data_IF_224036512100
#
_entry.id   IF_224036512100
#
_cell.length_a   1.000
_cell.length_b   1.000
_cell.length_c   1.000
_cell.angle_alpha   90.00
_cell.angle_beta   90.00
_cell.angle_gamma   90.00
#
_symmetry.space_group_name_H-M   'P 1'
#
loop_
_entity.id
_entity.type
_entity.pdbx_description
1 polymer ?
#
# COMPACT_ATOMS: atom_id res chain seq x y z
N UNK A 1 52.40 23.18 2.85
CA UNK A 1 50.69 22.85 2.57
C UNK A 1 50.76 21.87 2.15
N UNK A 2 49.77 20.89 1.90
CA UNK A 2 49.80 20.05 0.71
C UNK A 2 49.19 20.23 -0.25
N UNK A 3 49.73 19.92 -1.20
CA UNK A 3 49.11 20.22 -2.30
C UNK A 3 47.81 19.25 -2.96
N UNK A 4 46.67 19.65 -3.75
CA UNK A 4 45.73 18.94 -4.18
C UNK A 4 44.86 19.30 -2.86
N UNK A 5 43.30 19.00 -2.79
CA UNK A 5 42.08 19.42 -2.64
C UNK A 5 41.06 19.60 -3.33
N UNK A 6 40.01 19.07 -2.28
CA UNK A 6 38.27 20.24 -3.25
C UNK A 6 37.71 18.54 -3.46
N UNK A 7 36.52 18.36 -3.99
CA UNK A 7 35.57 17.47 -4.69
C UNK A 7 36.39 18.04 -6.01
N UNK A 8 35.64 16.69 -7.21
CA UNK A 8 35.43 16.46 -8.62
C UNK A 8 34.37 15.72 -9.13
N UNK A 9 34.31 15.55 -9.85
CA UNK A 9 33.20 15.07 -11.11
C UNK A 9 33.96 14.03 -11.98
N UNK A 10 35.06 15.25 -12.55
CA UNK A 10 36.00 14.52 -14.00
C UNK A 10 37.11 14.71 -13.13
N UNK A 11 38.11 13.71 -13.93
CA UNK A 11 39.62 13.91 -13.85
C UNK A 11 40.16 14.73 -14.76
N UNK A 12 39.91 16.05 -14.43
CA UNK A 12 40.33 17.43 -14.91
C UNK A 12 41.20 18.20 -13.82
N UNK A 13 41.84 17.38 -12.98
CA UNK A 13 42.84 18.63 -12.25
C UNK A 13 44.26 18.57 -13.06
N UNK A 14 44.56 19.90 -12.90
CA UNK A 14 46.59 19.96 -13.51
C UNK A 14 47.40 19.75 -12.13
N UNK A 15 46.86 20.04 -10.99
CA UNK A 15 48.08 19.80 -9.83
C UNK A 15 48.50 18.39 -9.49
N UNK A 16 49.94 17.61 -9.33
CA UNK A 16 49.86 16.86 -8.34
C UNK A 16 49.62 16.56 -6.87
N UNK A 17 48.33 15.70 -6.29
CA UNK A 17 47.57 15.61 -5.14
C UNK A 17 46.80 14.34 -5.45
N UNK A 18 46.53 14.34 -4.15
CA UNK A 18 45.40 13.41 -3.73
C UNK A 18 43.88 14.27 -3.77
N UNK A 19 43.20 14.06 -4.66
CA UNK A 19 41.85 14.45 -4.61
C UNK A 19 40.64 13.42 -4.96
N UNK A 20 39.54 13.72 -3.21
CA UNK A 20 39.43 12.51 -2.20
C UNK A 20 38.04 13.27 -2.09
N UNK A 21 36.96 12.31 -2.98
CA UNK A 21 35.31 12.74 -2.77
C UNK A 21 34.89 11.77 -1.85
N UNK A 22 34.58 12.35 -0.88
CA UNK A 22 33.22 11.54 0.04
C UNK A 22 32.36 11.59 -0.71
N UNK A 23 31.46 10.74 -1.40
CA UNK A 23 30.12 10.18 -1.65
C UNK A 23 29.44 9.06 -1.03
N UNK A 24 28.52 9.94 -0.35
CA UNK A 24 27.82 8.79 -0.13
C UNK A 24 27.20 7.60 -0.97
N UNK A 25 28.18 6.57 -0.67
CA UNK A 25 27.45 5.49 -0.84
C UNK A 25 26.11 5.06 -0.61
N UNK A 26 25.29 5.79 -2.16
CA UNK A 26 24.70 4.41 -2.34
C UNK A 26 24.68 3.24 -2.31
N UNK A 27 25.23 2.54 -1.43
CA UNK A 27 25.45 1.31 -1.31
C UNK A 27 24.33 0.41 -0.86
N UNK A 28 24.02 -0.16 -1.72
CA UNK A 28 22.91 -1.91 -1.52
C UNK A 28 23.25 -2.02 -0.15
N UNK A 29 23.14 -1.73 0.97
CA UNK A 29 23.45 -2.28 1.92
C UNK A 29 22.38 -2.93 2.29
N UNK A 30 22.61 -4.19 3.06
CA UNK A 30 21.42 -4.89 3.46
C UNK A 30 20.94 -4.65 4.49
N UNK A 31 20.33 -3.32 4.50
CA UNK A 31 18.92 -2.54 5.56
C UNK A 31 18.06 -3.19 5.72
N UNK A 32 17.37 -2.99 6.69
CA UNK A 32 15.94 -3.23 6.41
C UNK A 32 15.11 -2.57 5.99
N UNK A 33 14.60 -2.97 4.49
CA UNK A 33 13.19 -1.69 4.34
C UNK A 33 12.31 -1.85 4.92
N UNK A 34 11.58 -0.59 4.75
CA UNK A 34 10.62 0.41 5.31
C UNK A 34 9.45 -0.36 5.00
N UNK A 35 8.37 -0.39 5.80
CA UNK A 35 7.06 -0.77 6.00
C UNK A 35 6.03 0.36 5.44
N UNK A 36 5.04 -0.22 5.26
CA UNK A 36 3.83 0.61 5.01
C UNK A 36 3.14 0.96 3.87
N UNK A 37 3.56 0.03 2.73
CA UNK A 37 3.14 0.21 1.56
C UNK A 37 1.74 -0.75 1.62
N UNK A 38 0.65 -0.16 0.95
CA UNK A 38 -0.63 -0.97 0.48
C UNK A 38 -0.69 -1.14 -0.77
N UNK A 39 -1.77 -1.85 -1.03
CA UNK A 39 -2.44 -1.41 -2.26
C UNK A 39 -3.82 -1.89 -2.16
N UNK A 40 -4.74 -1.47 -2.57
CA UNK A 40 -6.01 -1.55 -3.08
C UNK A 40 -7.22 -1.21 -4.06
N UNK A 41 -7.52 -2.30 -4.57
CA UNK A 41 -8.66 -1.65 -6.35
C UNK A 41 -10.09 -0.81 -5.68
N UNK A 42 -10.36 0.24 -5.84
CA UNK A 42 -11.14 1.39 -5.44
C UNK A 42 -12.03 1.66 -6.45
N UNK A 43 -13.62 1.86 -5.47
CA UNK A 43 -14.89 2.19 -6.80
C UNK A 43 -15.04 3.37 -5.73
N UNK A 44 -14.32 4.88 -7.08
CA UNK A 44 -14.29 5.78 -7.06
C UNK A 44 -15.37 6.97 -7.94
N UNK A 45 -15.96 7.72 -7.34
CA UNK A 45 -16.80 8.71 -7.76
C UNK A 45 -15.70 10.09 -8.65
N UNK A 46 -14.48 9.97 -8.71
CA UNK A 46 -13.58 10.81 -9.71
C UNK A 46 -12.18 10.46 -9.33
N UNK A 47 -11.64 10.71 -10.07
CA UNK A 47 -9.97 10.73 -9.82
C UNK A 47 -9.42 10.00 -11.09
N UNK A 48 -8.04 9.60 -11.25
CA UNK A 48 -7.32 8.92 -12.06
C UNK A 48 -8.28 7.50 -12.22
N UNK A 49 -7.99 6.86 -13.66
CA UNK A 49 -8.36 5.79 -14.31
C UNK A 49 -7.60 5.32 -15.17
N UNK A 50 -7.35 4.13 -15.33
CA UNK A 50 -7.15 2.85 -15.86
C UNK A 50 -5.09 2.81 -15.55
N UNK A 51 -5.11 3.48 -14.42
CA UNK A 51 -3.88 3.21 -14.28
C UNK A 51 -3.72 3.46 -12.42
N UNK A 52 -2.25 2.56 -12.10
CA UNK A 52 -2.12 2.24 -10.60
C UNK A 52 -1.59 3.75 -10.45
N UNK A 53 -2.19 4.42 -9.37
CA UNK A 53 -1.40 5.86 -9.12
C UNK A 53 -1.04 5.87 -7.68
N UNK A 54 -0.06 6.44 -6.81
CA UNK A 54 0.31 6.52 -5.48
C UNK A 54 -0.02 7.64 -4.66
N UNK A 55 -0.64 7.38 -3.64
CA UNK A 55 -1.11 8.52 -2.52
C UNK A 55 -0.11 7.74 -1.54
N UNK A 56 0.24 9.12 -0.93
CA UNK A 56 1.08 9.23 0.44
C UNK A 56 -0.04 9.75 1.66
N UNK A 57 0.38 9.62 2.87
CA UNK A 57 -0.86 9.67 3.98
C UNK A 57 -0.71 11.06 3.84
N UNK A 58 0.68 12.18 3.29
CA UNK A 58 0.11 13.44 3.74
C UNK A 58 0.04 14.09 2.40
N UNK A 59 -0.41 13.38 1.05
CA UNK A 59 -1.19 13.85 -0.23
C UNK A 59 -2.73 13.88 0.18
N UNK A 60 -3.14 12.00 0.81
CA UNK A 60 -3.95 11.95 1.04
C UNK A 60 -4.92 13.32 1.89
N UNK A 61 -4.32 13.53 3.08
CA UNK A 61 -4.69 14.76 3.39
C UNK A 61 -4.69 16.12 3.19
N UNK A 62 -3.70 16.47 2.29
CA UNK A 62 -3.97 17.89 1.38
C UNK A 62 -4.94 18.02 0.31
N UNK A 63 -4.55 16.92 -0.50
CA UNK A 63 -4.95 17.07 -1.76
C UNK A 63 -6.32 15.82 -2.16
N UNK A 64 -6.79 15.29 -0.97
CA UNK A 64 -8.10 14.41 -1.21
C UNK A 64 -9.11 14.93 -1.89
N UNK A 65 -9.36 16.63 -2.47
CA UNK A 65 -10.78 17.04 -3.01
C UNK A 65 -9.95 16.78 -4.49
N UNK A 66 -8.40 16.46 -4.56
CA UNK A 66 -7.94 16.81 -6.07
C UNK A 66 -8.26 15.38 -6.62
N UNK A 67 -7.54 14.32 -5.27
CA UNK A 67 -7.37 13.01 -6.08
C UNK A 67 -8.65 12.37 -5.99
N UNK A 68 -9.39 12.42 -4.74
CA UNK A 68 -10.63 12.03 -4.89
C UNK A 68 -12.23 12.48 -5.54
N UNK A 69 -12.09 13.74 -5.29
CA UNK A 69 -13.03 14.83 -5.35
C UNK A 69 -14.12 14.96 -4.08
N UNK A 70 -13.47 14.73 -2.84
CA UNK A 70 -14.18 14.90 -1.61
C UNK A 70 -13.06 15.21 -0.87
N UNK A 71 -13.80 16.54 0.54
CA UNK A 71 -12.80 16.86 1.21
C UNK A 71 -11.99 15.60 2.19
N UNK A 72 -10.99 15.74 2.75
CA UNK A 72 -10.73 14.83 3.71
C UNK A 72 -11.68 14.40 4.57
N UNK A 73 -12.61 15.08 5.32
CA UNK A 73 -13.33 14.61 6.31
C UNK A 73 -14.82 14.25 5.53
N UNK A 74 -14.96 13.82 4.75
CA UNK A 74 -16.26 13.43 4.13
C UNK A 74 -16.27 11.91 4.41
N UNK A 75 -17.16 11.65 4.58
CA UNK A 75 -17.80 10.05 4.91
C UNK A 75 -17.13 9.11 3.75
N UNK A 76 -17.31 9.68 2.23
CA UNK A 76 -17.25 8.80 1.20
C UNK A 76 -15.92 8.31 1.16
N UNK A 77 -14.80 9.33 2.29
CA UNK A 77 -13.05 8.55 2.85
C UNK A 77 -13.10 7.85 3.89
N UNK A 78 -13.93 7.86 4.45
CA UNK A 78 -14.13 7.11 5.59
C UNK A 78 -12.77 5.71 5.85
N UNK A 79 -13.06 4.75 4.79
CA UNK A 79 -12.30 3.99 4.68
C UNK A 79 -10.99 4.05 4.29
N UNK A 80 -10.52 5.36 3.27
CA UNK A 80 -9.07 5.46 3.07
C UNK A 80 -8.42 6.36 4.24
N UNK A 81 -9.14 6.90 5.28
CA UNK A 81 -8.86 7.31 6.43
C UNK A 81 -8.70 6.06 7.74
N UNK A 82 -9.68 5.34 7.51
CA UNK A 82 -8.89 4.09 8.42
C UNK A 82 -7.70 3.34 7.47
N UNK A 83 -7.65 2.97 6.92
CA UNK A 83 -6.25 2.66 6.15
C UNK A 83 -5.03 3.11 6.54
N UNK A 84 -5.23 4.90 6.36
CA UNK A 84 -4.28 5.77 6.54
C UNK A 84 -3.68 5.89 7.78
N UNK A 85 -4.81 5.51 8.61
CA UNK A 85 -4.18 5.28 10.14
C UNK A 85 -3.10 4.65 10.46
N UNK A 86 -2.72 3.78 9.40
CA UNK A 86 -1.51 2.46 9.75
C UNK A 86 -0.40 3.21 8.33
N UNK A 87 -1.01 3.13 7.49
CA UNK A 87 0.07 2.94 5.54
C UNK A 87 0.41 4.41 5.92
N UNK A 88 1.74 4.15 5.25
CA UNK A 88 2.40 5.19 4.58
C UNK A 88 1.64 5.81 3.20
N UNK A 89 1.97 4.68 2.63
CA UNK A 89 1.69 5.14 1.15
C UNK A 89 1.03 4.03 0.49
N UNK A 90 -0.25 4.07 -0.01
CA UNK A 90 -1.40 3.33 -0.88
C UNK A 90 -0.93 3.25 -2.46
N UNK A 91 -0.63 2.46 -3.02
CA UNK A 91 -0.74 2.48 -4.32
C UNK A 91 -2.59 1.90 -5.18
N UNK A 92 -3.09 2.58 -5.15
CA UNK A 92 -4.34 3.07 -5.69
C UNK A 92 -4.64 2.43 -7.27
N UNK A 93 -5.89 1.74 -7.25
CA UNK A 93 -6.66 1.90 -9.02
C UNK A 93 -7.78 1.57 -8.87
N UNK A 94 -8.57 2.66 -9.26
CA UNK A 94 -9.95 2.63 -10.02
C UNK A 94 -10.51 2.01 -10.82
N UNK A 95 -11.49 0.98 -10.18
CA UNK A 95 -11.72 -0.12 -10.71
C UNK A 95 -13.07 0.62 -11.55
N UNK A 96 -13.82 1.03 -11.66
CA UNK A 96 -14.96 1.76 -12.23
C UNK A 96 -14.41 3.04 -12.99
N UNK A 97 -13.49 3.12 -13.30
CA UNK A 97 -12.79 4.06 -14.06
C UNK A 97 -13.41 4.35 -16.15
N UNK A 98 -13.81 3.67 -16.14
CA UNK A 98 -14.34 3.38 -17.81
C UNK A 98 -15.42 4.01 -18.09
N UNK A 99 -15.75 5.29 -17.12
CA UNK A 99 -17.22 5.86 -16.93
C UNK A 99 -17.19 7.21 -18.32
N UNK A 100 -18.02 8.00 -18.11
CA UNK A 100 -18.07 9.47 -18.98
C UNK A 100 -17.85 10.44 -18.46
N UNK A 101 -17.10 11.25 -19.12
CA UNK A 101 -16.86 13.02 -17.95
C UNK A 101 -18.03 13.58 -18.54
N UNK A 102 -18.63 14.11 -17.47
CA UNK A 102 -18.98 15.38 -17.24
C UNK A 102 -18.92 16.32 -18.14
N UNK A 103 -19.32 17.54 -18.88
CA UNK A 103 -19.25 18.56 -19.72
C UNK A 103 -20.45 20.00 -19.90
N UNK A 104 -19.72 20.91 -19.77
CA UNK A 104 -20.83 21.95 -20.04
C UNK A 104 -20.28 22.27 -21.11
N UNK A 105 -20.96 23.94 -22.03
CA UNK A 105 -20.53 24.53 -23.06
C UNK A 105 -18.99 24.85 -22.93
N UNK A 106 -18.44 25.27 -22.07
CA UNK A 106 -16.96 25.70 -21.39
C UNK A 106 -16.16 24.86 -21.84
N UNK A 107 -16.29 23.99 -20.89
CA UNK A 107 -15.20 22.68 -20.41
C UNK A 107 -15.48 21.55 -20.46
N UNK A 108 -14.64 20.25 -20.50
CA UNK A 108 -15.15 19.02 -20.47
C UNK A 108 -14.16 17.96 -18.49
N UNK A 109 -15.08 17.74 -17.73
CA UNK A 109 -14.18 17.04 -16.57
C UNK A 109 -13.06 16.50 -17.07
N UNK A 110 -11.73 16.30 -15.94
CA UNK A 110 -10.70 16.29 -16.23
C UNK A 110 -10.92 14.10 -16.32
N UNK A 111 -11.25 14.02 -15.42
CA UNK A 111 -11.77 12.81 -15.10
C UNK A 111 -13.63 12.01 -15.22
N UNK A 112 -13.61 11.22 -15.85
CA UNK A 112 -14.79 10.34 -15.77
C UNK A 112 -15.60 10.23 -14.53
N UNK A 113 -17.01 9.95 -14.11
CA UNK A 113 -17.52 9.74 -12.72
C UNK A 113 -18.90 11.11 -12.52
N UNK A 114 -19.40 10.16 -11.67
CA UNK A 114 -20.56 10.94 -11.52
C UNK A 114 -20.08 12.59 -10.81
N UNK A 115 -19.24 12.83 -9.62
CA UNK A 115 -19.09 13.61 -9.33
C UNK A 115 -18.59 14.92 -10.49
N UNK A 116 -18.21 14.48 -11.53
CA UNK A 116 -18.13 15.46 -12.33
C UNK A 116 -19.28 16.66 -12.81
N UNK A 117 -20.27 15.70 -11.95
CA UNK A 117 -22.05 16.52 -12.46
C UNK A 117 -21.95 17.72 -11.58
N UNK A 118 -20.87 17.65 -10.38
CA UNK A 118 -20.88 18.77 -9.39
C UNK A 118 -19.87 19.75 -9.61
N UNK A 119 -19.12 19.94 -10.72
CA UNK A 119 -18.71 20.73 -11.45
C UNK A 119 -19.29 21.57 -11.94
N UNK A 120 -19.21 23.52 -11.90
CA UNK A 120 -19.63 24.53 -12.49
C UNK A 120 -18.84 25.46 -12.46
N UNK A 121 -18.98 25.81 -14.12
CA UNK A 121 -18.19 27.23 -14.46
C UNK A 121 -18.82 28.50 -14.09
N UNK A 122 -18.01 29.74 -13.91
CA UNK A 122 -18.74 30.56 -13.21
C UNK A 122 -17.87 31.41 -14.07
N UNK A 123 -18.47 32.94 -14.72
CA UNK A 123 -17.66 33.96 -15.35
C UNK A 123 -18.14 35.07 -15.13
N UNK A 124 -17.28 36.03 -15.15
CA UNK A 124 -17.57 37.69 -13.82
C UNK A 124 -16.12 38.59 -15.01
N UNK A 125 -17.00 39.59 -15.03
CA UNK A 125 -15.89 40.36 -15.78
C UNK A 125 -15.04 40.46 -14.82
N UNK A 126 -13.76 40.94 -14.92
CA UNK A 126 -12.59 41.28 -13.48
C UNK A 126 -13.45 42.74 -13.07
N UNK A 127 -12.89 42.87 -11.70
CA UNK A 127 -13.32 43.87 -11.49
C UNK A 127 -12.32 45.20 -11.47
N UNK A 128 -11.28 44.83 -11.54
CA UNK A 128 -10.09 45.76 -12.29
C UNK A 128 -9.75 46.22 -13.75
N UNK A 129 -10.44 45.45 -14.06
CA UNK A 129 -9.63 45.57 -15.96
C UNK A 129 -11.12 44.36 -16.41
N UNK A 130 -12.17 45.63 -17.06
CA UNK A 130 -12.96 45.78 -17.87
C UNK A 130 -13.19 44.46 -19.12
N UNK A 131 -11.56 44.33 -19.56
CA UNK A 131 -11.34 43.69 -20.60
C UNK A 131 -11.03 42.85 -20.04
N UNK A 132 -10.89 41.91 -18.97
CA UNK A 132 -10.83 40.77 -18.56
C UNK A 132 -12.07 40.24 -18.17
N UNK A 133 -11.72 38.96 -17.92
CA UNK A 133 -12.85 37.74 -17.42
C UNK A 133 -11.79 37.06 -16.48
N UNK A 134 -13.12 36.82 -15.24
CA UNK A 134 -12.53 35.81 -14.10
C UNK A 134 -13.33 34.40 -14.33
N UNK A 135 -12.80 33.62 -14.80
CA UNK A 135 -13.16 32.39 -14.73
C UNK A 135 -12.85 31.02 -13.89
N UNK A 136 -14.01 30.96 -12.98
CA UNK A 136 -13.62 29.61 -11.51
C UNK A 136 -14.25 28.85 -12.53
N UNK A 137 -13.71 27.61 -11.56
CA UNK A 137 -14.03 26.43 -11.86
C UNK A 137 -14.44 26.04 -9.84
N UNK A 138 -15.84 25.99 -9.83
CA UNK A 138 -16.11 25.27 -8.61
C UNK A 138 -16.42 23.44 -8.67
N UNK A 139 -16.40 23.43 -7.28
CA UNK A 139 -16.91 21.70 -7.41
C UNK A 139 -17.68 21.90 -5.87
N UNK A 140 -19.24 21.74 -6.24
CA UNK A 140 -19.82 22.05 -5.40
C UNK A 140 -20.52 23.56 -5.03
N UNK A 141 -19.54 23.93 -4.15
CA UNK A 141 -19.67 25.21 -3.18
C UNK A 141 -18.38 25.77 -3.29
N UNK A 142 -17.31 24.53 -3.35
CA UNK A 142 -15.94 25.28 -3.23
C UNK A 142 -15.05 25.80 -4.71
N UNK A 143 -15.03 27.05 -4.89
CA UNK A 143 -13.85 27.37 -5.72
C UNK A 143 -12.58 26.83 -5.57
N UNK A 144 -12.44 25.38 -6.89
CA UNK A 144 -11.28 24.75 -7.33
C UNK A 144 -10.00 25.06 -7.76
N UNK A 145 -10.55 26.27 -8.62
CA UNK A 145 -9.75 27.25 -9.84
C UNK A 145 -10.06 28.49 -10.35
N UNK A 146 -9.35 29.54 -10.37
CA UNK A 146 -9.70 30.81 -10.58
C UNK A 146 -8.79 30.93 -11.78
N UNK A 147 -9.04 31.69 -12.90
CA UNK A 147 -8.15 32.00 -13.89
C UNK A 147 -8.88 33.16 -14.50
N UNK A 148 -8.00 34.48 -14.21
CA UNK A 148 -8.05 35.83 -15.39
C UNK A 148 -7.83 36.42 -16.69
N UNK A 149 -8.46 36.08 -17.29
CA UNK A 149 -7.85 35.75 -19.06
C UNK A 149 -9.00 37.05 -19.56
N UNK A 150 -8.41 37.19 -21.02
CA UNK A 150 -9.01 38.37 -22.04
C UNK A 150 -9.63 37.53 -22.81
N UNK A 151 -9.77 36.67 -23.07
CA UNK A 151 -10.53 35.14 -23.85
C UNK A 151 -10.60 33.58 -23.63
N UNK A 152 -10.76 32.64 -24.11
CA UNK A 152 -10.70 31.08 -23.90
C UNK A 152 -9.80 31.01 -24.36
N UNK A 153 -8.85 31.68 -24.43
CA UNK A 153 -7.43 30.63 -25.25
C UNK A 153 -6.64 31.13 -24.52
N UNK A 154 -6.66 31.92 -23.57
CA UNK A 154 -5.42 31.97 -22.32
C UNK A 154 -6.15 31.23 -21.18
N UNK A 155 -6.73 30.42 -21.34
CA UNK A 155 -7.10 29.39 -20.14
C UNK A 155 -6.42 27.98 -20.23
N UNK A 156 -5.84 28.02 -19.42
CA UNK A 156 -4.90 26.80 -18.93
C UNK A 156 -5.96 25.66 -18.15
N UNK A 157 -5.73 24.42 -18.94
CA UNK A 157 -6.54 22.86 -18.43
C UNK A 157 -5.75 23.29 -16.50
N UNK A 158 -6.78 22.78 -15.66
CA UNK A 158 -6.54 22.55 -14.45
C UNK A 158 -6.60 21.19 -14.12
N UNK A 159 -6.70 20.84 -12.29
CA UNK A 159 -6.54 19.91 -11.99
C UNK A 159 -8.40 19.15 -11.85
N UNK A 160 -9.32 19.64 -12.37
CA UNK A 160 -10.54 19.03 -12.39
C UNK A 160 -11.30 19.51 -14.17
N UNK A 161 -10.73 20.57 -14.62
CA UNK A 161 -11.75 20.52 -16.31
C UNK A 161 -10.14 20.73 -17.15
N UNK A 162 -10.31 20.21 -18.20
CA UNK A 162 -10.23 21.09 -19.75
C UNK A 162 -11.33 21.84 -20.37
N UNK A 163 -10.42 23.07 -20.57
CA UNK A 163 -11.37 23.80 -21.68
C UNK A 163 -11.37 24.01 -22.88
N UNK A 164 -12.69 24.18 -23.76
CA UNK A 164 -12.93 24.79 -24.78
C UNK A 164 -12.38 25.96 -25.45
N UNK A 165 -11.63 25.88 -25.78
CA UNK A 165 -10.78 27.26 -26.08
C UNK A 165 -10.99 27.70 -27.28
N UNK A 166 -12.40 27.24 -27.96
CA UNK A 166 -12.77 28.01 -29.34
C UNK A 166 -14.61 28.40 -29.15
N UNK A 167 -14.60 28.74 -28.01
CA UNK A 167 -15.62 29.17 -27.61
C UNK A 167 -15.46 31.03 -27.18
N UNK A 168 -16.94 31.61 -26.87
CA UNK A 168 -16.55 33.05 -26.79
C UNK A 168 -17.12 32.83 -24.84
N UNK A 169 -16.53 33.43 -24.19
CA UNK A 169 -16.72 33.73 -22.90
C UNK A 169 -17.61 34.31 -22.71
N UNK A 170 -18.71 34.09 -22.12
CA UNK A 170 -20.25 35.17 -22.03
C UNK A 170 -20.30 34.98 -20.32
N UNK A 171 -20.51 35.99 -19.95
CA UNK A 171 -21.36 36.38 -18.06
C UNK A 171 -22.39 35.47 -17.53
N UNK A 172 -21.98 34.65 -16.40
CA UNK A 172 -22.97 33.72 -16.38
C UNK A 172 -22.76 33.47 -14.23
N UNK A 173 -23.46 33.59 -13.59
CA UNK A 173 -23.58 33.16 -12.28
C UNK A 173 -23.19 31.38 -12.25
N UNK A 174 -23.64 30.65 -13.59
CA UNK A 174 -22.59 29.03 -13.24
C UNK A 174 -23.53 28.30 -14.14
N UNK A 175 -22.71 27.67 -15.06
CA UNK A 175 -23.20 26.68 -15.91
C UNK A 175 -22.98 25.31 -15.36
N UNK A 176 -23.58 24.70 -14.71
CA UNK A 176 -23.50 23.03 -14.41
C UNK A 176 -22.62 22.24 -15.41
N UNK A 177 -21.75 21.22 -15.12
CA UNK A 177 -21.49 19.92 -15.66
C UNK A 177 -22.76 19.19 -15.75
N UNK A 178 -22.83 18.12 -16.51
CA UNK A 178 -24.02 16.65 -16.46
C UNK A 178 -23.06 16.11 -17.67
N UNK A 179 -24.05 14.52 -17.64
CA UNK A 179 -23.24 13.93 -18.14
C UNK A 179 -22.43 12.94 -17.94
N UNK A 180 -21.73 13.18 -16.31
CA UNK A 180 -20.68 12.16 -15.85
C UNK A 180 -21.43 11.09 -14.90
N UNK A 181 -21.11 10.09 -15.86
CA UNK A 181 -21.05 8.36 -15.09
C UNK A 181 -19.78 7.82 -14.82
N UNK A 182 -20.26 7.35 -13.74
CA UNK A 182 -18.80 6.03 -13.24
C UNK A 182 -19.34 5.00 -14.17
N UNK A 183 -17.87 4.19 -14.62
CA UNK A 183 -18.02 2.93 -15.11
C UNK A 183 -18.35 1.55 -13.96
N UNK A 184 -18.27 0.45 -14.87
CA UNK A 184 -19.01 -0.34 -14.04
C UNK A 184 -17.75 -1.22 -13.52
N UNK A 185 -17.87 -2.18 -12.14
CA UNK A 185 -17.23 -3.02 -11.35
C UNK A 185 -17.11 -4.07 -12.15
N UNK A 186 -16.38 -5.03 -12.92
CA UNK A 186 -16.66 -6.43 -13.03
C UNK A 186 -15.20 -6.94 -13.31
N UNK A 187 -15.83 -8.51 -13.15
CA UNK A 187 -14.46 -9.42 -13.14
C UNK A 187 -13.23 -9.15 -14.02
N UNK A 188 -13.03 -8.07 -15.07
CA UNK A 188 -12.16 -7.57 -16.22
C UNK A 188 -11.93 -6.62 -15.19
N UNK A 189 -12.55 -6.29 -14.76
CA UNK A 189 -12.02 -4.16 -13.77
C UNK A 189 -10.64 -4.93 -13.09
N UNK A 190 -10.91 -6.30 -12.34
CA UNK A 190 -10.31 -6.71 -11.05
C UNK A 190 -9.18 -7.20 -12.23
N UNK A 191 -9.47 -8.12 -13.05
CA UNK A 191 -8.26 -8.57 -14.07
C UNK A 191 -7.19 -7.38 -14.04
N UNK A 192 -7.40 -6.25 -14.53
CA UNK A 192 -6.91 -5.05 -14.93
C UNK A 192 -6.03 -4.05 -14.42
N UNK A 193 -6.81 -4.85 -12.72
CA UNK A 193 -6.21 -4.26 -11.78
C UNK A 193 -4.24 -5.29 -11.49
N UNK A 194 -5.23 -6.58 -11.21
CA UNK A 194 -4.26 -7.08 -10.71
C UNK A 194 -3.10 -7.30 -12.01
N UNK A 195 -3.39 -6.76 -13.09
CA UNK A 195 -2.03 -7.51 -14.26
C UNK A 195 -1.15 -5.94 -14.04
N UNK A 196 -1.83 -4.71 -13.48
CA UNK A 196 -1.22 -3.02 -13.46
C UNK A 196 -0.55 -3.78 -12.26
N UNK A 197 -0.55 -3.86 -11.44
CA UNK A 197 -0.06 -4.01 -9.79
C UNK A 197 0.93 -4.95 -9.95
N UNK A 198 1.13 -6.24 -10.31
CA UNK A 198 2.07 -6.91 -10.47
C UNK A 198 3.68 -6.27 -10.57
N UNK A 199 3.70 -5.30 -11.19
CA UNK A 199 4.88 -4.88 -11.58
C UNK A 199 5.46 -3.93 -10.04
N UNK A 200 4.90 -3.51 -9.30
CA UNK A 200 5.01 -2.75 -7.63
C UNK A 200 5.00 -3.72 -6.93
N UNK A 201 6.11 -2.85 -5.77
CA UNK A 201 6.67 -3.51 -4.72
C UNK A 201 5.44 -3.33 -3.30
N UNK A 202 4.75 -3.75 -2.55
CA UNK A 202 4.28 -3.42 -1.58
C UNK A 202 3.99 -4.86 -0.41
N UNK A 203 3.49 -4.22 0.86
CA UNK A 203 3.52 -5.03 2.15
C UNK A 203 2.11 -5.67 1.83
N UNK A 204 1.27 -5.00 1.79
CA UNK A 204 -0.16 -5.99 1.78
C UNK A 204 -1.51 -5.26 0.84
N UNK A 205 -2.10 -6.29 0.41
CA UNK A 205 -3.20 -6.09 -0.58
C UNK A 205 -4.59 -6.00 -0.45
N UNK A 206 -5.34 -4.91 0.09
CA UNK A 206 -6.73 -5.53 0.70
C UNK A 206 -8.00 -4.76 -0.47
N UNK A 207 -8.99 -5.88 -0.50
CA UNK A 207 -9.77 -5.94 -1.22
C UNK A 207 -11.33 -5.70 -0.68
N UNK A 208 -11.55 -4.66 -0.93
CA UNK A 208 -13.20 -4.63 0.01
C UNK A 208 -14.57 -4.88 -1.17
N UNK A 209 -14.44 -6.36 -0.88
CA UNK A 209 -15.35 -7.93 -1.57
C UNK A 209 -16.36 -8.70 -0.55
N UNK A 210 -17.25 -9.04 -1.04
CA UNK A 210 -18.40 -9.86 -0.35
C UNK A 210 -18.56 -11.07 -1.45
N UNK A 211 -18.52 -10.87 -2.91
CA UNK A 211 -18.36 -12.34 -3.68
C UNK A 211 -17.26 -12.99 -3.35
N UNK A 212 -17.35 -14.46 -3.29
CA UNK A 212 -16.73 -15.63 -3.57
C UNK A 212 -15.50 -15.88 -4.94
N UNK A 213 -16.53 -15.53 -5.43
CA UNK A 213 -15.29 -15.30 -7.28
C UNK A 213 -14.68 -14.76 -7.68
N UNK A 214 -14.95 -13.32 -6.76
CA UNK A 214 -13.53 -12.09 -6.45
C UNK A 214 -12.51 -12.56 -5.75
N UNK A 215 -13.27 -12.87 -4.15
CA UNK A 215 -12.03 -13.42 -3.45
C UNK A 215 -11.44 -14.51 -3.91
N UNK A 216 -11.86 -15.45 -4.42
CA UNK A 216 -11.17 -16.36 -5.20
C UNK A 216 -9.87 -16.18 -6.13
N UNK A 217 -10.48 -15.14 -6.72
CA UNK A 217 -9.14 -14.83 -7.98
C UNK A 217 -8.52 -14.02 -7.14
N UNK A 218 -8.70 -13.19 -6.14
CA UNK A 218 -7.81 -12.45 -5.43
C UNK A 218 -6.88 -13.80 -4.76
N UNK A 219 -7.11 -14.77 -4.12
CA UNK A 219 -6.81 -15.89 -3.38
C UNK A 219 -5.36 -16.32 -4.02
N UNK A 220 -6.20 -16.68 -5.38
CA UNK A 220 -4.99 -17.32 -6.70
C UNK A 220 -3.90 -16.43 -6.86
N UNK A 221 -4.37 -15.29 -7.18
CA UNK A 221 -3.19 -14.40 -7.43
C UNK A 221 -2.10 -14.17 -6.27
N UNK A 222 -2.51 -13.97 -5.66
CA UNK A 222 -1.58 -13.92 -4.13
C UNK A 222 -0.52 -15.32 -3.96
N UNK A 223 -1.20 -16.55 -4.23
CA UNK A 223 -0.93 -17.82 -3.78
C UNK A 223 0.63 -18.00 -5.53
N UNK A 224 -0.15 -17.53 -6.01
CA UNK A 224 1.05 -17.21 -7.68
C UNK A 224 1.91 -16.66 -7.33
N UNK A 225 2.00 -15.58 -7.35
CA UNK A 225 2.87 -14.96 -6.73
C UNK A 225 3.98 -15.00 -5.65
N UNK A 226 3.46 -15.28 -4.72
CA UNK A 226 4.47 -15.69 -3.65
C UNK A 226 4.83 -17.32 -3.76
N UNK A 227 4.45 -17.86 -4.52
CA UNK A 227 4.64 -19.52 -4.56
C UNK A 227 5.46 -19.68 -5.63
N UNK A 228 5.46 -19.06 -6.95
CA UNK A 228 6.10 -18.96 -8.73
C UNK A 228 6.63 -17.93 -8.95
N UNK A 229 6.67 -16.83 -8.33
CA UNK A 229 7.59 -15.59 -8.41
C UNK A 229 8.06 -15.21 -7.46
N UNK A 230 8.24 -15.59 -6.38
CA UNK A 230 8.82 -15.19 -5.13
C UNK A 230 8.24 -13.84 -4.31
N UNK A 231 8.02 -13.19 -5.16
CA UNK A 231 6.83 -11.68 -4.64
C UNK A 231 5.89 -11.99 -2.95
N UNK A 232 6.72 -11.57 -2.22
CA UNK A 232 6.23 -11.86 -0.76
C UNK A 232 4.94 -10.52 -0.65
N UNK A 233 3.75 -10.73 0.10
CA UNK A 233 2.94 -9.98 0.85
C UNK A 233 1.96 -10.68 0.98
N UNK A 234 1.18 -9.59 2.18
CA UNK A 234 -0.23 -10.89 2.33
C UNK A 234 -1.45 -9.88 1.73
N UNK A 235 -2.37 -10.90 1.43
CA UNK A 235 -4.14 -10.19 0.88
C UNK A 235 -4.74 -10.24 2.33
N UNK A 236 -5.45 -8.83 2.15
CA UNK A 236 -6.65 -8.65 3.52
C UNK A 236 -8.38 -9.10 2.46
N UNK A 237 -8.81 -10.14 2.85
CA UNK A 237 -10.30 -10.20 2.44
C UNK A 237 -11.54 -10.17 3.71
N UNK A 238 -12.53 -9.89 3.24
CA UNK A 238 -13.70 -10.30 4.26
C UNK A 238 -14.11 -11.74 4.73
N UNK A 239 -14.05 -12.39 5.24
CA UNK A 239 -14.84 -13.68 5.65
C UNK A 239 -14.36 -14.83 4.25
N UNK A 240 -12.98 -14.85 4.25
CA UNK A 240 -12.71 -16.16 3.53
C UNK A 240 -11.75 -16.93 3.68
N UNK A 241 -11.91 -17.52 5.28
CA UNK A 241 -11.28 -18.95 5.85
C UNK A 241 -10.81 -19.99 4.83
N UNK A 242 -11.55 -20.19 3.91
CA UNK A 242 -11.21 -21.12 3.02
C UNK A 242 -9.72 -21.08 1.76
N UNK A 243 -9.39 -19.35 2.23
CA UNK A 243 -7.84 -19.84 1.46
C UNK A 243 -6.99 -20.84 1.86
N UNK A 244 -6.96 -20.86 3.14
CA UNK A 244 -6.33 -21.97 3.73
C UNK A 244 -4.84 -21.62 3.16
N UNK A 245 -4.24 -20.32 3.38
CA UNK A 245 -3.15 -19.87 3.08
C UNK A 245 -2.06 -19.00 3.95
N UNK A 246 -1.14 -18.71 3.97
CA UNK A 246 -0.42 -18.32 5.28
C UNK A 246 -0.40 -16.92 4.50
N UNK A 247 -0.84 -16.43 2.95
CA UNK A 247 -0.62 -15.32 2.30
C UNK A 247 -1.40 -14.34 2.28
N UNK A 248 -2.98 -15.05 3.25
CA UNK A 248 -3.97 -14.39 3.14
C UNK A 248 -4.39 -14.58 4.48
N UNK A 249 -5.21 -13.12 4.56
CA UNK A 249 -5.84 -12.68 6.02
C UNK A 249 -7.30 -12.81 5.86
N UNK A 250 -8.12 -13.66 6.63
CA UNK A 250 -9.38 -13.45 6.32
C UNK A 250 -10.06 -12.80 7.75
N UNK A 251 -10.67 -11.84 7.28
CA UNK A 251 -11.39 -11.21 8.91
C UNK A 251 -12.95 -11.58 9.13
N UNK A 252 -13.15 -12.03 10.03
CA UNK A 252 -14.41 -12.15 10.85
C UNK A 252 -15.43 -11.20 10.75
N UNK A 253 -15.02 -10.45 11.86
CA UNK A 253 -16.23 -9.35 12.14
C UNK A 253 -16.38 -8.38 10.73
N UNK A 254 -17.75 -7.95 10.68
CA UNK A 254 -18.85 -6.72 9.42
C UNK A 254 -18.52 -5.66 10.39
N UNK A 255 -18.56 -4.74 9.10
CA UNK A 255 -19.15 -3.23 9.37
C UNK A 255 -20.42 -3.27 9.45
N UNK A 256 -20.86 -2.41 10.46
CA UNK A 256 -22.66 -2.21 10.81
C UNK A 256 -22.82 -0.87 10.17
N UNK A 257 -22.08 -0.05 10.19
CA UNK A 257 -22.40 1.48 9.29
C UNK A 257 -23.80 1.45 8.01
N UNK A 258 -24.59 1.74 7.87
CA UNK A 258 -25.27 2.19 6.87
C UNK A 258 -24.51 2.94 5.72
N UNK A 259 -24.40 2.52 4.42
CA UNK A 259 -24.16 3.11 3.23
C UNK A 259 -22.40 2.47 3.03
N UNK A 260 -22.34 1.32 3.81
CA UNK A 260 -20.64 1.24 3.76
C UNK A 260 -20.80 -0.60 3.48
N UNK A 261 -19.97 -1.11 2.67
CA UNK A 261 -20.01 -2.30 2.39
C UNK A 261 -19.73 -3.32 4.32
N UNK A 262 -20.62 -4.54 4.53
CA UNK A 262 -19.64 -5.11 5.32
C UNK A 262 -18.21 -5.76 5.46
N UNK A 263 -17.60 -5.46 4.12
CA UNK A 263 -16.04 -5.53 4.34
C UNK A 263 -15.60 -4.73 4.56
N UNK A 264 -16.12 -3.42 5.38
CA UNK A 264 -15.04 -2.03 5.30
C UNK A 264 -13.90 -2.39 6.19
N UNK A 265 -14.09 -3.16 7.43
CA UNK A 265 -12.79 -3.44 7.88
C UNK A 265 -11.47 -3.60 7.23
N UNK A 266 -11.65 -4.11 5.88
CA UNK A 266 -10.63 -4.64 5.05
C UNK A 266 -9.26 -3.50 4.91
N UNK A 267 -9.98 -1.87 4.94
CA UNK A 267 -9.32 -0.77 4.68
C UNK A 267 -8.55 -0.67 6.40
N UNK A 268 -8.74 -1.11 7.65
CA UNK A 268 -7.88 -0.71 8.31
C UNK A 268 -7.02 -2.19 8.52
N UNK A 269 -7.40 -3.06 8.86
CA UNK A 269 -6.17 -4.30 8.90
C UNK A 269 -5.57 -3.97 7.61
N UNK A 270 -5.70 -3.86 6.34
CA UNK A 270 -4.73 -3.27 5.27
C UNK A 270 -3.58 -2.63 5.78
N UNK A 271 -4.29 -1.22 6.38
CA UNK A 271 -3.39 -0.65 6.45
C UNK A 271 -2.54 -0.88 7.97
N UNK A 272 -3.35 -1.44 9.24
CA UNK A 272 -2.27 -1.77 10.26
C UNK A 272 -1.17 -2.82 10.38
N UNK A 273 -1.30 -3.64 9.12
CA UNK A 273 -1.01 -4.84 8.10
C UNK A 273 0.62 -4.57 7.73
N UNK A 274 -0.04 -3.69 6.69
CA UNK A 274 1.47 -2.71 6.03
C UNK A 274 1.99 -1.83 6.78
N UNK A 275 2.08 -1.03 7.53
CA UNK A 275 2.52 -0.50 8.79
C UNK A 275 2.83 -0.93 9.95
N UNK A 276 2.57 -2.28 10.34
CA UNK A 276 3.03 -3.15 11.38
C UNK A 276 4.71 -3.14 11.12
N UNK A 277 5.60 -2.98 11.99
CA UNK A 277 6.84 -3.04 12.31
C UNK A 277 7.25 -4.70 12.29
N UNK A 278 8.29 -5.05 11.71
CA UNK A 278 8.58 -6.47 11.49
C UNK A 278 8.95 -7.28 12.55
N UNK A 279 9.53 -6.83 13.68
CA UNK A 279 9.14 -7.32 15.02
C UNK A 279 8.04 -6.61 15.86
N UNK A 280 7.01 -6.49 15.45
CA UNK A 280 6.05 -6.40 16.03
C UNK A 280 4.28 -7.55 15.51
N UNK A 281 3.63 -7.42 16.15
CA UNK A 281 2.19 -8.02 15.87
C UNK A 281 1.33 -7.23 16.42
N UNK A 282 0.43 -7.48 15.39
CA UNK A 282 -1.05 -6.33 15.41
C UNK A 282 -1.86 -7.25 16.82
N UNK A 283 -1.65 -8.48 17.36
CA UNK A 283 -2.70 -8.84 18.40
C UNK A 283 -2.73 -8.04 19.80
N UNK A 284 -3.95 -8.10 20.07
CA UNK A 284 -4.46 -6.93 20.72
C UNK A 284 -4.60 -5.28 20.55
N UNK A 285 -3.95 -5.27 19.11
CA UNK A 285 -4.35 -3.70 18.70
C UNK A 285 -4.84 -3.65 18.66
N UNK A 286 -5.75 -2.42 19.69
CA UNK A 286 -6.59 -1.52 19.50
C UNK A 286 -7.42 -0.91 17.81
N UNK A 287 -8.57 -1.08 17.80
CA UNK A 287 -9.00 -0.65 16.55
C UNK A 287 -9.48 0.95 16.96
N UNK A 288 -8.77 1.47 16.07
CA UNK A 288 -8.93 3.13 16.08
C UNK A 288 -9.54 3.76 15.32
N UNK A 289 -10.24 3.18 14.19
CA UNK A 289 -10.65 3.66 12.70
C UNK A 289 -12.21 4.26 13.24
N UNK A 290 -12.87 4.55 12.22
CA UNK A 290 -14.42 5.34 12.19
C UNK A 290 -15.45 4.19 12.39
N UNK A 291 -15.20 3.00 11.64
CA UNK A 291 -16.34 2.04 11.50
C UNK A 291 -16.87 1.29 12.57
N UNK A 292 -17.98 0.67 13.06
CA UNK A 292 -18.46 0.28 13.85
C UNK A 292 -18.61 -1.20 13.54
N UNK A 293 -17.66 -1.73 14.41
CA UNK A 293 -17.29 -3.24 14.41
C UNK A 293 -18.38 -4.03 15.01
N UNK A 294 -19.23 -5.08 14.53
CA UNK A 294 -20.12 -6.19 15.16
C UNK A 294 -18.81 -6.98 15.96
N UNK A 295 -19.14 -6.87 17.33
CA UNK A 295 -18.11 -7.76 18.23
C UNK A 295 -19.26 -8.45 19.48
N UNK A 296 -20.33 -8.58 19.28
CA UNK A 296 -21.13 -9.05 20.21
C UNK A 296 -20.91 -11.06 19.95
N UNK A 297 -19.65 -11.55 19.56
CA UNK A 297 -19.12 -13.31 19.72
C UNK A 297 -18.66 -13.36 21.14
N UNK A 298 -19.59 -14.78 21.20
CA UNK A 298 -19.45 -15.62 22.35
C UNK A 298 -18.43 -16.24 22.23
N UNK A 299 -17.65 -16.52 23.71
CA UNK A 299 -16.13 -17.05 23.58
C UNK A 299 -16.12 -18.74 22.60
N UNK A 300 -16.95 -19.01 22.72
CA UNK A 300 -16.85 -20.26 21.90
C UNK A 300 -16.72 -20.17 20.44
N UNK A 301 -17.54 -19.04 20.37
CA UNK A 301 -17.06 -18.31 18.55
C UNK A 301 -16.13 -17.61 18.17
N UNK A 302 -15.35 -16.91 19.12
CA UNK A 302 -14.01 -16.47 19.02
C UNK A 302 -13.42 -17.88 19.29
N UNK A 303 -13.18 -18.52 19.65
CA UNK A 303 -12.49 -19.86 19.94
C UNK A 303 -12.27 -20.76 18.07
N UNK A 304 -13.70 -20.76 18.05
CA UNK A 304 -14.18 -21.35 16.51
C UNK A 304 -13.91 -20.57 15.32
N UNK A 305 -13.90 -19.12 15.18
CA UNK A 305 -13.27 -18.56 14.29
C UNK A 305 -11.44 -18.52 14.25
N UNK A 306 -10.97 -18.49 15.45
CA UNK A 306 -9.33 -18.56 15.50
C UNK A 306 -8.73 -20.05 14.80
N UNK A 307 -9.86 -21.47 15.50
CA UNK A 307 -9.62 -22.43 15.00
C UNK A 307 -9.51 -22.64 13.53
N UNK A 308 -10.27 -22.09 12.68
CA UNK A 308 -11.01 -21.47 11.28
C UNK A 308 -9.85 -20.45 10.70
N UNK A 309 -8.95 -20.06 11.16
CA UNK A 309 -8.24 -19.01 10.93
C UNK A 309 -8.58 -17.82 10.41
N UNK A 310 -9.35 -17.11 11.40
CA UNK A 310 -10.18 -16.33 10.90
C UNK A 310 -9.58 -15.10 12.04
N UNK A 311 -9.02 -13.72 11.57
CA UNK A 311 -8.71 -12.64 12.29
C UNK A 311 -10.61 -12.30 12.71
N UNK A 312 -10.21 -12.32 14.17
CA UNK A 312 -11.53 -11.62 14.88
C UNK A 312 -11.15 -10.54 15.37
N UNK A 313 -11.98 -9.44 15.63
CA UNK A 313 -11.99 -8.36 16.45
C UNK A 313 -13.31 -8.93 17.63
N UNK A 314 -12.34 -8.31 19.10
CA UNK A 314 -13.31 -9.01 20.52
C UNK A 314 -13.40 -7.26 21.15
N UNK A 315 -13.97 -7.47 21.96
CA UNK A 315 -14.74 -6.33 22.81
C UNK A 315 -13.77 -6.52 24.38
N UNK A 316 -13.11 -5.67 24.91
CA UNK A 316 -11.86 -5.89 26.20
C UNK A 316 -12.36 -4.46 26.68
N UNK A 317 -12.83 -4.35 27.84
CA UNK A 317 -13.60 -3.55 28.63
C UNK A 317 -14.13 -2.17 27.24
N UNK A 318 -15.05 -1.70 26.74
CA UNK A 318 -15.08 -1.19 25.94
C UNK A 318 -14.69 -0.55 24.51
N UNK A 319 -13.08 -1.46 24.51
CA UNK A 319 -12.93 -0.90 23.42
C UNK A 319 -12.25 -2.28 22.49
N UNK A 320 -12.69 -2.12 21.05
CA UNK A 320 -12.60 -2.76 19.69
C UNK A 320 -10.93 -3.20 19.83
N UNK A 321 -10.41 -4.93 19.83
CA UNK A 321 -9.66 -5.16 19.88
C UNK A 321 -9.09 -6.41 18.73
N UNK A 322 -7.99 -6.52 18.25
CA UNK A 322 -7.84 -7.38 17.12
C UNK A 322 -7.50 -8.79 18.90
N UNK A 323 -8.17 -9.86 18.41
CA UNK A 323 -7.75 -11.10 18.88
C UNK A 323 -6.99 -12.03 18.98
N UNK A 324 -6.25 -12.48 17.85
CA UNK A 324 -4.71 -13.29 17.64
C UNK A 324 -4.73 -12.43 15.75
N UNK A 325 -3.78 -12.37 15.88
CA UNK A 325 -2.60 -11.49 14.33
C UNK A 325 -2.19 -12.85 13.62
N UNK A 326 -3.53 -13.70 12.76
CA UNK A 326 -3.25 -14.64 12.34
C UNK A 326 -3.86 -14.51 10.75
N UNK A 327 -3.56 -15.66 9.80
CA UNK A 327 -3.66 -15.89 8.86
C UNK A 327 -4.72 -17.13 8.50
N UNK A 328 -5.32 -17.35 7.05
CA UNK A 328 -5.75 -18.48 7.01
C UNK A 328 -5.62 -19.69 7.04
N UNK A 329 -4.41 -20.08 7.11
CA UNK A 329 -3.80 -21.07 6.96
C UNK A 329 -3.98 -22.27 8.44
N UNK A 330 -4.45 -23.18 8.28
CA UNK A 330 -5.22 -24.17 9.01
C UNK A 330 -4.66 -25.68 8.63
N UNK A 331 -4.17 -25.98 7.73
CA UNK A 331 -3.64 -27.08 6.98
C UNK A 331 -1.92 -27.14 7.25
N UNK A 332 -1.40 -28.02 7.87
CA UNK A 332 0.34 -28.11 8.16
C UNK A 332 0.73 -28.92 7.53
N UNK A 333 1.72 -28.61 6.69
CA UNK A 333 2.86 -30.07 6.11
C UNK A 333 4.07 -29.86 7.02
N UNK A 334 4.96 -30.88 6.72
CA UNK A 334 6.03 -31.39 7.06
C UNK A 334 6.95 -29.78 6.64
N UNK A 335 7.03 -28.93 5.88
CA UNK A 335 7.86 -27.53 5.51
C UNK A 335 7.11 -26.49 5.96
N UNK A 336 5.72 -26.70 6.46
CA UNK A 336 4.86 -25.18 6.56
C UNK A 336 4.41 -25.84 8.34
N UNK A 337 5.04 -25.96 9.23
CA UNK A 337 4.66 -25.86 10.71
C UNK A 337 3.52 -25.06 11.40
N UNK A 338 2.93 -25.06 12.23
CA UNK A 338 2.25 -24.27 12.62
C UNK A 338 2.45 -22.82 13.42
N UNK A 339 3.92 -22.14 13.71
CA UNK A 339 4.51 -21.12 13.13
C UNK A 339 4.24 -20.10 11.99
N UNK A 340 3.56 -20.88 11.04
CA UNK A 340 3.40 -20.15 9.51
C UNK A 340 2.36 -19.37 9.81
N UNK A 341 1.40 -19.98 11.06
CA UNK A 341 -0.10 -19.52 11.15
C UNK A 341 -0.14 -17.60 11.68
N UNK A 342 1.01 -17.53 12.25
CA UNK A 342 1.11 -15.84 12.79
C UNK A 342 1.80 -15.08 11.82
N UNK A 343 0.82 -14.27 11.64
CA UNK A 343 1.33 -12.99 10.25
C UNK A 343 2.62 -12.21 11.36
N UNK A 344 2.90 -12.32 12.42
CA UNK A 344 4.16 -11.63 12.56
C UNK A 344 5.17 -12.54 12.65
N UNK A 345 4.86 -13.65 12.13
CA UNK A 345 6.15 -14.93 11.45
C UNK A 345 6.28 -14.27 9.79
N UNK A 346 4.96 -14.18 9.66
CA UNK A 346 4.72 -14.11 7.78
C UNK A 346 5.67 -12.78 7.89
N UNK A 347 5.50 -11.71 8.89
CA UNK A 347 6.15 -10.59 8.40
C UNK A 347 7.66 -10.55 7.87
N UNK A 348 8.38 -11.45 9.24
CA UNK A 348 9.61 -11.37 9.00
C UNK A 348 10.11 -12.35 8.09
N UNK A 349 9.52 -13.28 7.69
CA UNK A 349 10.28 -14.28 6.69
C UNK A 349 9.74 -13.44 5.42
N UNK A 350 8.95 -12.67 4.84
CA UNK A 350 8.32 -12.06 3.86
C UNK A 350 9.64 -10.83 3.65
N UNK A 351 9.57 -10.02 5.01
CA UNK A 351 10.91 -9.21 4.77
C UNK A 351 12.21 -9.85 4.21
N UNK A 352 12.62 -11.04 4.85
CA UNK A 352 14.30 -11.84 5.03
C UNK A 352 14.03 -11.74 3.18
N UNK A 353 12.57 -12.13 2.63
CA UNK A 353 12.58 -12.67 1.39
C UNK A 353 13.09 -11.53 0.46
N UNK A 354 12.27 -10.61 0.57
CA UNK A 354 11.82 -9.60 -0.21
C UNK A 354 13.57 -8.49 -0.43
N UNK A 355 13.94 -8.46 0.99
CA UNK A 355 14.97 -7.59 1.46
C UNK A 355 16.42 -8.37 0.74
N UNK A 356 16.50 -9.73 1.11
CA UNK A 356 17.54 -10.53 0.16
C UNK A 356 17.40 -10.44 -1.58
N UNK A 357 15.87 -10.57 -1.83
CA UNK A 357 15.91 -10.76 -3.21
C UNK A 357 16.22 -9.00 -3.95
N UNK A 358 16.07 -8.19 -3.36
CA UNK A 358 16.68 -6.36 -3.65
C UNK A 358 17.86 -6.44 -3.73
N UNK A 359 18.55 -6.61 -2.68
CA UNK A 359 19.75 -7.26 -2.32
C UNK A 359 20.52 -8.05 -3.62
N UNK A 360 20.06 -8.87 -3.93
CA UNK A 360 21.12 -10.23 -4.91
C UNK A 360 20.43 -8.88 -6.24
N UNK A 361 19.63 -8.62 -6.51
CA UNK A 361 19.28 -8.34 -7.98
C UNK A 361 19.99 -7.25 -7.85
N UNK A 362 20.10 -6.41 -7.20
CA UNK A 362 21.03 -4.76 -7.49
C UNK A 362 22.50 -4.58 -7.00
N UNK A 363 22.71 -5.97 -6.21
CA UNK A 363 24.21 -5.70 -5.79
C UNK A 363 25.05 -7.45 -6.67
N UNK A 364 24.34 -7.84 -6.74
CA UNK A 364 25.36 -9.52 -7.05
C UNK A 364 24.75 -9.86 -8.93
N UNK A 365 23.50 -9.81 -8.90
CA UNK A 365 23.02 -10.69 -10.45
C UNK A 365 23.90 -9.85 -11.51
N UNK A 366 24.66 -10.52 -12.14
CA UNK A 366 25.44 -10.38 -13.45
C UNK A 366 26.45 -8.94 -13.24
N UNK A 367 26.74 -8.66 -11.79
CA UNK A 367 28.04 -8.09 -11.25
C UNK A 367 29.28 -8.54 -10.59
N UNK A 368 28.97 -9.72 -10.17
CA UNK A 368 29.70 -10.26 -8.86
C UNK A 368 30.16 -11.57 -9.43
N UNK A 369 31.12 -12.32 -9.67
CA UNK A 369 31.59 -13.60 -10.22
C UNK A 369 31.06 -14.59 -9.45
N UNK A 370 30.66 -15.76 -9.31
CA UNK A 370 30.36 -16.39 -8.75
C UNK A 370 31.41 -17.78 -7.95
N UNK A 371 32.66 -17.05 -7.71
CA UNK A 371 33.45 -17.51 -6.67
C UNK A 371 33.80 -18.07 -5.27
N UNK A 372 34.87 -18.32 -4.95
CA UNK A 372 34.75 -18.11 -3.34
C UNK A 372 35.00 -16.68 -2.63
N UNK A 373 35.14 -15.63 -3.40
CA UNK A 373 35.28 -14.64 -3.20
C UNK A 373 33.54 -13.66 -3.02
N UNK A 374 32.69 -13.87 -4.90
CA UNK A 374 31.67 -13.60 -4.39
C UNK A 374 30.93 -14.34 -3.57
N UNK A 375 31.19 -15.48 -3.39
CA UNK A 375 29.91 -16.05 -2.48
C UNK A 375 30.12 -15.69 -0.79
N UNK A 376 31.37 -15.28 -0.31
CA UNK A 376 31.86 -14.97 0.95
C UNK A 376 31.29 -13.59 0.89
N UNK A 377 30.98 -12.43 0.03
CA UNK A 377 30.52 -11.40 0.07
C UNK A 377 29.18 -11.21 0.30
N UNK A 378 28.19 -12.32 -0.48
CA UNK A 378 27.22 -12.55 -0.62
C UNK A 378 26.51 -12.76 1.04
N UNK A 379 27.35 -13.44 1.55
CA UNK A 379 27.42 -14.68 2.55
C UNK A 379 27.13 -13.59 4.27
N UNK A 380 28.28 -12.30 3.80
CA UNK A 380 28.59 -11.55 4.63
C UNK A 380 27.03 -10.32 5.02
N UNK A 381 26.82 -10.23 3.74
CA UNK A 381 25.49 -8.85 3.35
C UNK A 381 24.23 -9.48 4.30
N UNK A 382 24.34 -11.11 3.90
CA UNK A 382 22.78 -12.09 4.79
C UNK A 382 23.21 -12.13 5.86
N UNK A 383 24.23 -12.17 6.66
CA UNK A 383 24.60 -12.10 7.83
C UNK A 383 23.99 -10.67 8.45
N UNK A 384 24.80 -9.64 8.09
CA UNK A 384 24.94 -8.25 8.16
C UNK A 384 22.99 -7.91 8.17
N UNK A 385 22.43 -8.66 7.55
CA UNK A 385 20.56 -8.46 7.25
C UNK A 385 20.30 -8.89 8.34
N UNK A 386 20.49 -10.07 9.23
CA UNK A 386 19.93 -11.08 10.19
C UNK A 386 20.46 -10.66 11.45
N UNK A 387 21.41 -10.08 11.11
CA UNK A 387 21.77 -9.25 12.80
C UNK A 387 21.45 -7.65 13.06
N UNK A 388 20.57 -7.55 12.10
CA UNK A 388 19.48 -5.71 12.12
C UNK A 388 18.27 -6.74 12.78
N UNK A 389 17.61 -7.96 11.94
CA UNK A 389 16.44 -8.17 12.36
C UNK A 389 17.00 -8.93 14.30
N UNK A 390 17.89 -9.11 14.31
CA UNK A 390 18.16 -9.38 15.77
C UNK A 390 18.08 -8.61 16.88
N UNK A 391 18.68 -7.69 16.25
CA UNK A 391 18.85 -6.26 16.73
C UNK A 391 17.53 -5.48 17.18
N UNK A 392 16.68 -5.65 16.40
CA UNK A 392 15.09 -5.00 16.58
C UNK A 392 14.52 -6.52 17.56
N UNK A 393 15.03 -8.11 17.36
CA UNK A 393 14.42 -8.81 18.18
C UNK A 393 13.36 -8.97 17.31
N UNK A 394 13.21 -9.00 15.99
CA UNK A 394 12.28 -10.22 14.95
C UNK A 394 13.24 -11.22 14.98
N UNK A 395 14.11 -11.83 15.20
CA UNK A 395 15.08 -12.82 15.35
C UNK A 395 15.69 -13.13 16.70
N UNK A 396 15.86 -14.08 16.66
CA UNK A 396 16.52 -14.33 17.91
C UNK A 396 17.42 -16.10 17.82
N UNK A 397 19.13 -15.86 19.17
CA UNK A 397 19.91 -16.91 18.53
C UNK A 397 20.62 -16.99 17.34
N UNK A 398 20.51 -16.23 16.78
CA UNK A 398 21.34 -16.09 15.52
C UNK A 398 22.82 -16.25 15.48
N UNK A 399 22.96 -17.61 14.74
CA UNK A 399 24.97 -17.10 14.53
C UNK A 399 25.12 -17.68 12.87
N UNK A 400 26.23 -16.87 12.64
CA UNK A 400 26.93 -16.37 11.45
C UNK A 400 27.27 -17.79 10.80
N UNK A 401 26.69 -19.15 11.34
CA UNK A 401 27.11 -20.62 11.18
C UNK A 401 25.67 -21.38 10.30
N UNK A 402 24.47 -20.38 11.06
CA UNK A 402 23.51 -20.49 10.26
C UNK A 402 23.21 -20.15 8.77
N UNK A 403 24.14 -19.07 7.93
CA UNK A 403 23.94 -18.82 6.63
C UNK A 403 25.18 -19.88 6.08
N UNK A 404 24.87 -20.27 5.15
CA UNK A 404 25.37 -20.72 4.00
C UNK A 404 25.49 -20.45 2.75
N UNK A 405 26.33 -20.04 1.96
CA UNK A 405 26.51 -19.46 0.73
C UNK A 405 27.11 -20.46 0.16
N UNK A 406 26.64 -21.41 -1.23
CA UNK A 406 27.29 -22.60 -1.57
C UNK A 406 27.12 -22.26 -3.08
N UNK A 407 28.27 -22.86 -4.34
CA UNK A 407 27.71 -23.07 -5.70
C UNK A 407 26.70 -23.82 -5.96
N UNK A 408 25.58 -23.95 -6.48
CA UNK A 408 24.69 -24.44 -7.15
C UNK A 408 25.17 -25.02 -7.94
N UNK A 409 23.68 -25.67 -8.77
CA UNK A 409 24.01 -27.08 -10.08
C UNK A 409 24.78 -26.42 -11.25
N UNK A 410 24.68 -24.90 -11.38
CA UNK A 410 25.52 -24.62 -12.68
C UNK A 410 26.68 -23.49 -11.87
N UNK A 411 27.37 -23.36 -13.05
CA UNK A 411 28.35 -22.07 -12.75
C UNK A 411 27.90 -20.53 -12.36
N UNK A 412 26.39 -20.34 -12.62
CA UNK A 412 25.77 -18.95 -12.69
C UNK A 412 24.53 -19.30 -11.47
N UNK A 413 25.02 -20.39 -10.80
CA UNK A 413 23.67 -20.64 -9.74
C UNK A 413 24.24 -20.37 -8.48
N UNK A 414 23.52 -19.97 -7.20
CA UNK A 414 24.10 -19.68 -5.92
C UNK A 414 22.84 -20.82 -4.91
N UNK A 415 23.12 -21.32 -3.77
CA UNK A 415 22.08 -21.80 -3.32
C UNK A 415 22.51 -21.05 -1.68
N UNK A 416 22.10 -20.36 -1.21
CA UNK A 416 22.01 -20.03 0.08
C UNK A 416 20.94 -21.07 1.41
N UNK A 417 21.73 -21.93 2.07
CA UNK A 417 20.76 -22.11 3.07
C UNK A 417 20.80 -21.52 4.61
N UNK A 418 19.69 -21.38 5.07
CA UNK A 418 19.50 -20.03 6.41
C UNK A 418 18.78 -20.68 7.20
N UNK A 419 19.56 -20.40 8.40
CA UNK A 419 18.35 -21.38 9.73
C UNK A 419 17.99 -19.95 10.22
N UNK A 420 16.38 -19.31 10.72
CA UNK A 420 16.38 -18.05 11.46
C UNK A 420 15.60 -18.38 12.50
N UNK A 421 15.19 -18.45 14.21
CA UNK A 421 14.35 -18.34 14.36
C UNK A 421 13.59 -17.33 14.66
N UNK A 422 12.48 -17.24 14.76
CA UNK A 422 11.69 -15.94 14.39
C UNK A 422 11.09 -15.84 16.42
N UNK A 423 11.29 -14.81 16.44
CA UNK A 423 10.62 -14.08 18.09
C UNK A 423 9.32 -13.27 17.48
N UNK A 424 8.32 -14.15 18.17
CA UNK A 424 6.58 -13.52 18.30
C UNK A 424 6.31 -12.85 19.39
N UNK A 425 5.17 -12.35 19.60
CA UNK A 425 4.46 -11.51 20.63
C UNK A 425 4.26 -12.42 22.14
N UNK A 426 3.89 -12.02 22.96
CA UNK A 426 3.57 -13.03 23.86
C UNK A 426 1.85 -12.88 23.77
N UNK A 427 1.37 -14.23 23.78
CA UNK A 427 0.14 -14.52 23.77
C UNK A 427 -0.93 -14.82 24.76
N UNK A 428 0.04 -15.66 25.46
CA UNK A 428 -0.14 -16.52 26.59
C UNK A 428 0.14 -16.65 27.81
N UNK A 429 -0.52 -16.42 28.70
CA UNK A 429 0.25 -16.39 30.29
C UNK A 429 -0.29 -17.61 31.17
N UNK A 430 0.81 -18.57 31.04
CA UNK A 430 0.42 -19.52 32.25
C UNK A 430 1.15 -19.21 33.72
N UNK A 431 0.43 -18.79 34.76
CA UNK A 431 1.39 -18.90 36.20
C UNK A 431 0.33 -19.59 37.34
N UNK A 432 1.08 -20.25 37.51
CA UNK A 432 1.20 -21.53 39.00
C UNK A 432 0.68 -20.24 40.47
N UNK A 433 0.24 -19.96 41.01
CA UNK A 433 0.64 -19.41 42.25
C UNK A 433 0.72 -20.15 43.66
N UNK A 434 1.53 -21.05 44.43
CA UNK A 434 1.56 -21.44 45.35
C UNK A 434 1.43 -20.61 46.58
N UNK A 435 0.46 -20.49 47.66
CA UNK A 435 0.31 -19.77 48.23
C UNK A 435 0.56 -20.67 50.29
N UNK A 436 1.59 -20.32 50.60
CA UNK A 436 1.80 -20.99 51.76
C UNK A 436 1.68 -20.98 53.12
#
# INVERSE_FOLDING_TARGET
MALGGGTFLVQNKDLPGAYINFVSAASASATLSERGIATMPLELDWGIAGEVFEVTNGDFQKNSMELFGYEYTSEKLKGLRDLFIHAKTLYAYRLNGEGTKAANSYAKARYPGIRGNELKTVIQINADDESLFDVKTLLGTTVVDEQTVSDATGLNANKYVTWNLDITLEVTAGVPFTGGENGETNGAAYQKYLDSIEAYTFHTMGVVVTDNPTKALFAAFVKRLRDEMGIKFQLVLYDYAKADYYGTISIKNKVVNEGWSEAGLVYWVTGASAGCEVNKSNQNKKYDGEFMVDTPYTQNQLRAAIKAGELVFHLVDSEVRVLEDINTMVTTSDTQGDIFKDNQTIRVIDQIGNDIAVLFNTKYLGVVPNDAAGRTSLWSDIVAHHRQLEQIRAIENFSETDVTVLQGSSKKAVVVNDLVTVVNAMGKLYMVCTVG
#
